data_IF_343316262880
#
_entry.id   IF_343316262880
#
_cell.length_a   1.000
_cell.length_b   1.000
_cell.length_c   1.000
_cell.angle_alpha   90.00
_cell.angle_beta   90.00
_cell.angle_gamma   90.00
#
_symmetry.space_group_name_H-M   'P 1'
#
loop_
_entity.id
_entity.type
_entity.pdbx_description
1 polymer ?
#
# COMPACT_ATOMS: atom_id res chain seq x y z
N UNK A 1 -17.42 -10.96 9.53
CA UNK A 1 -17.22 -10.02 8.29
C UNK A 1 -16.15 -9.31 8.50
N UNK A 2 -14.44 -9.75 7.71
CA UNK A 2 -13.18 -9.91 8.04
C UNK A 2 -12.80 -8.59 7.79
N UNK A 3 -13.30 -7.97 6.18
CA UNK A 3 -13.52 -6.72 5.80
C UNK A 3 -14.78 -5.79 5.96
N UNK A 4 -15.03 -4.58 6.79
CA UNK A 4 -16.22 -4.19 7.35
C UNK A 4 -16.63 -3.58 5.62
N UNK A 5 -17.76 -3.81 5.39
CA UNK A 5 -19.20 -3.10 4.79
C UNK A 5 -18.89 -1.81 4.27
N UNK A 6 -18.12 -1.16 3.58
CA UNK A 6 -18.26 0.50 3.33
C UNK A 6 -19.70 0.73 3.57
N UNK A 7 -19.87 2.16 3.98
CA UNK A 7 -21.69 2.53 4.28
C UNK A 7 -21.44 3.17 2.85
N UNK A 8 -22.73 4.06 2.58
CA UNK A 8 -22.82 4.61 0.76
C UNK A 8 -22.47 6.43 1.36
N UNK A 9 -21.72 6.62 1.84
CA UNK A 9 -20.92 7.60 2.82
C UNK A 9 -19.84 7.68 2.20
N UNK A 10 -19.38 6.88 2.40
CA UNK A 10 -18.02 6.29 2.91
C UNK A 10 -17.01 6.70 1.11
N UNK A 11 -16.32 7.04 0.89
CA UNK A 11 -15.38 7.56 -0.13
C UNK A 11 -14.40 6.57 -0.33
N UNK A 12 -14.76 6.34 -1.60
CA UNK A 12 -13.85 5.04 -2.30
C UNK A 12 -12.23 5.49 -2.59
N UNK A 13 -11.43 4.95 -2.16
CA UNK A 13 -9.97 5.16 -2.66
C UNK A 13 -9.12 3.54 -3.57
N UNK A 14 -8.76 4.49 -4.64
CA UNK A 14 -7.78 2.78 -5.35
C UNK A 14 -7.22 4.01 -6.36
N UNK A 15 -6.13 4.58 -5.69
CA UNK A 15 -4.96 5.62 -6.68
C UNK A 15 -3.41 5.03 -6.52
N UNK A 16 -3.41 4.25 -8.31
CA UNK A 16 -2.36 3.39 -8.28
C UNK A 16 -0.40 4.54 -8.75
N UNK A 17 0.41 4.00 -8.00
CA UNK A 17 1.51 5.10 -8.69
C UNK A 17 2.49 4.03 -8.72
N UNK A 18 3.29 4.48 -10.08
CA UNK A 18 3.80 3.80 -10.75
C UNK A 18 5.30 4.35 -11.40
N UNK A 19 5.98 3.72 -10.61
CA UNK A 19 7.89 4.76 -10.84
C UNK A 19 8.55 3.50 -11.40
N UNK A 20 9.61 3.64 -11.73
CA UNK A 20 11.53 3.23 -12.15
C UNK A 20 12.21 3.40 -11.14
N UNK A 21 13.06 1.78 -10.81
CA UNK A 21 13.78 1.92 -9.76
C UNK A 21 14.85 1.58 -10.33
N UNK A 22 16.65 2.08 -10.45
CA UNK A 22 17.71 1.70 -10.55
C UNK A 22 17.65 0.61 -9.18
N UNK A 23 18.98 -0.17 -10.00
CA UNK A 23 19.78 -1.44 -9.19
C UNK A 23 20.19 -0.21 -8.02
N UNK A 24 19.83 -0.80 -6.94
CA UNK A 24 20.10 -0.32 -5.17
C UNK A 24 18.96 0.92 -4.58
N UNK A 25 18.44 1.68 -5.74
CA UNK A 25 17.08 2.71 -5.30
C UNK A 25 15.82 1.85 -4.49
N UNK A 26 15.41 3.41 -4.25
CA UNK A 26 14.49 3.11 -2.95
C UNK A 26 13.20 4.05 -3.41
N UNK A 27 12.52 3.86 -3.80
CA UNK A 27 10.97 4.12 -4.02
C UNK A 27 10.46 4.26 -2.49
N UNK A 28 9.80 5.93 -2.10
CA UNK A 28 9.00 5.93 -0.79
C UNK A 28 7.68 6.69 -1.55
N UNK A 29 6.98 6.26 -1.06
CA UNK A 29 5.34 6.93 -1.65
C UNK A 29 4.73 6.81 -0.02
N UNK A 30 3.76 8.41 0.13
CA UNK A 30 2.96 8.83 0.90
C UNK A 30 2.17 8.80 0.41
N UNK A 31 0.87 8.17 1.01
CA UNK A 31 -0.35 8.19 0.70
C UNK A 31 -1.19 8.90 1.61
N UNK A 32 -2.40 10.10 1.63
CA UNK A 32 -2.89 10.87 2.57
C UNK A 32 -4.10 10.93 1.98
N UNK A 33 -5.25 10.59 2.89
CA UNK A 33 -6.34 10.87 3.16
C UNK A 33 -6.96 12.83 2.33
N UNK A 34 -7.63 12.40 1.53
CA UNK A 34 -8.07 14.04 0.54
C UNK A 34 -8.74 14.39 1.51
N UNK A 35 -10.06 13.68 2.59
CA UNK A 35 -10.43 14.79 2.66
C UNK A 35 -10.65 14.62 4.52
N UNK A 36 -10.65 15.39 5.08
CA UNK A 36 -10.50 15.69 6.84
C UNK A 36 -11.59 14.55 7.18
N UNK A 37 -11.11 13.63 7.27
CA UNK A 37 -11.55 12.14 7.36
C UNK A 37 -10.93 11.70 8.81
N UNK A 38 -11.68 11.12 9.74
CA UNK A 38 -11.59 10.53 11.56
C UNK A 38 -10.37 9.47 10.87
N UNK A 39 -11.01 8.69 9.97
CA UNK A 39 -10.03 7.37 9.25
C UNK A 39 -10.30 6.95 7.78
N UNK A 40 -9.24 5.97 7.27
CA UNK A 40 -9.29 5.43 6.24
C UNK A 40 -9.41 3.88 6.85
N UNK A 41 -10.10 2.72 5.88
CA UNK A 41 -9.98 1.80 5.82
C UNK A 41 -9.31 0.61 4.75
N UNK A 42 -8.21 0.53 5.02
CA UNK A 42 -7.23 -0.46 3.96
C UNK A 42 -7.45 -2.10 3.95
N UNK A 43 -8.23 -2.20 3.48
CA UNK A 43 -8.09 -4.10 3.39
C UNK A 43 -7.28 -4.42 2.50
N UNK A 44 -6.87 -3.41 1.14
CA UNK A 44 -6.06 -4.38 0.34
C UNK A 44 -4.49 -3.08 0.31
N UNK A 45 -3.57 -3.88 0.09
CA UNK A 45 -2.99 -3.31 -0.60
C UNK A 45 -1.46 -3.83 -1.61
N UNK A 46 -1.69 -3.86 -2.34
CA UNK A 46 -1.10 -4.51 -3.67
C UNK A 46 0.16 -3.73 -4.61
N UNK A 47 1.24 -4.32 -4.50
CA UNK A 47 2.32 -3.48 -5.24
C UNK A 47 3.25 -5.13 -6.23
N UNK A 48 3.88 -4.11 -7.43
CA UNK A 48 4.55 -5.42 -8.38
C UNK A 48 5.60 -6.31 -7.71
N UNK A 49 5.13 -7.64 -7.89
CA UNK A 49 6.12 -8.57 -7.09
C UNK A 49 7.49 -8.61 -8.27
N UNK A 50 8.54 -8.60 -8.02
CA UNK A 50 10.06 -8.62 -8.82
C UNK A 50 10.51 -9.59 -7.04
N UNK A 51 12.27 -10.14 -7.71
CA UNK A 51 12.80 -11.00 -7.28
C UNK A 51 13.44 -9.52 -6.71
N UNK A 52 14.49 -10.25 -5.90
CA UNK A 52 15.59 -9.37 -5.79
C UNK A 52 14.71 -7.32 -5.07
N UNK A 53 14.06 -7.82 -4.09
CA UNK A 53 13.11 -6.45 -3.48
C UNK A 53 12.70 -6.93 -2.44
N UNK A 54 12.40 -5.23 -1.90
CA UNK A 54 12.02 -5.06 -0.35
C UNK A 54 10.88 -4.72 -0.23
N UNK A 55 9.64 -4.53 0.14
CA UNK A 55 8.62 -4.28 1.03
C UNK A 55 8.52 -4.09 2.06
N UNK A 56 8.16 -2.74 2.75
CA UNK A 56 7.74 -1.93 3.65
C UNK A 56 6.32 -1.50 4.01
N UNK A 57 5.54 -1.12 4.77
CA UNK A 57 4.57 -0.11 4.74
C UNK A 57 4.37 -0.09 6.09
N UNK A 58 4.06 1.12 6.41
CA UNK A 58 3.69 2.17 8.23
C UNK A 58 2.57 2.88 7.58
N UNK A 59 1.68 2.89 8.93
CA UNK A 59 0.56 3.92 8.95
C UNK A 59 0.60 4.18 10.02
N UNK A 60 0.34 5.56 10.29
CA UNK A 60 0.93 6.88 11.12
C UNK A 60 2.38 6.47 12.19
N UNK A 61 2.92 5.96 11.98
CA UNK A 61 4.33 5.87 11.80
C UNK A 61 4.91 4.48 12.69
N UNK A 62 3.57 3.65 12.91
CA UNK A 62 3.40 2.32 13.27
C UNK A 62 4.00 1.48 11.54
N UNK A 63 4.93 0.27 12.06
CA UNK A 63 5.05 -0.58 11.04
C UNK A 63 3.73 -1.88 11.07
N UNK A 64 3.14 -1.31 9.70
CA UNK A 64 2.39 -2.68 9.50
C UNK A 64 2.56 -3.49 8.98
N UNK A 65 3.85 -4.06 7.60
CA UNK A 65 4.18 -4.97 7.12
C UNK A 65 5.53 -4.57 6.80
N UNK A 66 6.53 -5.67 6.61
CA UNK A 66 7.84 -5.75 6.24
C UNK A 66 8.85 -5.39 7.03
N UNK A 67 9.86 -5.19 6.73
CA UNK A 67 10.48 -5.36 5.39
C UNK A 67 10.35 -6.96 4.71
N UNK A 68 9.88 -7.25 3.87
CA UNK A 68 9.59 -8.87 3.03
C UNK A 68 10.04 -8.65 1.68
N UNK A 69 10.67 -9.50 1.14
CA UNK A 69 11.06 -10.28 -0.34
C UNK A 69 9.80 -10.18 -1.00
N UNK A 70 8.66 -9.86 -0.33
CA UNK A 70 7.23 -10.62 -1.30
C UNK A 70 6.53 -9.38 -1.17
N UNK A 71 5.80 -9.01 -1.75
CA UNK A 71 4.66 -7.27 -1.19
C UNK A 71 3.67 -8.39 -0.58
N UNK A 72 2.87 -7.37 0.13
CA UNK A 72 1.52 -7.81 0.80
C UNK A 72 0.43 -8.88 -0.46
N UNK A 73 0.31 -8.40 -1.25
CA UNK A 73 -0.21 -8.72 -2.15
C UNK A 73 -0.15 -8.50 -3.47
N UNK A 74 -0.03 -9.01 -5.00
CA UNK A 74 0.02 -8.95 -5.85
C UNK A 74 -0.64 -7.97 -6.85
N UNK A 75 0.02 -7.26 -7.45
CA UNK A 75 -0.72 -6.09 -8.16
C UNK A 75 -2.15 -6.72 -9.27
N UNK A 76 -1.21 -8.20 -9.96
CA UNK A 76 -2.14 -8.45 -10.73
C UNK A 76 -3.21 -9.16 -10.14
N UNK A 77 -3.00 -9.68 -8.89
CA UNK A 77 -4.52 -10.41 -8.12
C UNK A 77 -4.67 -9.60 -6.56
N UNK A 78 -5.59 -9.14 -6.76
CA UNK A 78 -5.94 -7.78 -5.92
C UNK A 78 -7.29 -8.92 -4.80
N UNK A 79 -6.46 -9.32 -3.69
CA UNK A 79 -7.69 -9.72 -2.44
C UNK A 79 -6.94 -9.35 -1.38
N UNK A 80 -8.16 -9.55 -0.28
CA UNK A 80 -8.39 -8.42 0.69
C UNK A 80 -6.36 -9.61 1.07
N UNK A 81 -5.64 -8.19 1.50
CA UNK A 81 -4.40 -8.66 2.28
C UNK A 81 -3.96 -8.77 3.72
N UNK A 82 -5.08 -7.89 3.89
CA UNK A 82 -5.20 -7.29 5.56
C UNK A 82 -6.29 -7.74 6.69
N UNK A 83 -6.18 -8.97 7.02
CA UNK A 83 -7.23 -9.53 7.45
C UNK A 83 -7.07 -9.67 9.27
N UNK A 84 -7.92 -8.57 10.21
CA UNK A 84 -8.82 -7.79 9.90
C UNK A 84 -8.36 -6.78 8.91
N UNK A 85 -8.96 -5.40 8.53
CA UNK A 85 -8.38 -4.90 7.28
C UNK A 85 -7.27 -3.70 8.38
N UNK A 86 -6.70 -2.87 7.98
CA UNK A 86 -5.70 -2.28 8.99
C UNK A 86 -6.19 -0.78 8.48
N UNK A 87 -6.20 0.02 9.06
CA UNK A 87 -6.83 1.79 9.54
C UNK A 87 -5.63 2.85 10.07
N UNK A 88 -5.78 3.93 9.06
CA UNK A 88 -4.90 4.89 9.75
C UNK A 88 -5.84 5.90 9.51
N UNK A 89 -5.57 7.11 10.27
CA UNK A 89 -6.14 8.33 10.38
C UNK A 89 -5.16 9.49 9.79
N UNK A 90 -3.64 9.91 9.40
CA UNK A 90 -2.70 10.91 8.40
C UNK A 90 -2.27 10.35 7.65
N UNK A 91 -1.37 9.02 7.29
CA UNK A 91 -0.72 8.51 6.26
C UNK A 91 -0.58 7.22 6.34
N UNK A 92 -0.33 6.89 5.26
CA UNK A 92 -0.02 5.32 5.09
C UNK A 92 1.64 5.88 3.92
N UNK A 93 3.03 5.08 4.70
CA UNK A 93 4.33 5.30 3.85
C UNK A 93 4.37 3.85 3.55
N UNK A 94 4.70 3.41 2.22
CA UNK A 94 5.51 2.29 1.71
C UNK A 94 6.95 2.84 1.60
N UNK A 95 7.75 1.79 1.39
CA UNK A 95 8.70 1.87 1.31
C UNK A 95 9.17 0.45 0.28
N UNK A 96 9.82 0.49 -1.23
CA UNK A 96 10.14 -0.47 -1.82
C UNK A 96 11.83 -0.46 -2.58
N UNK A 97 12.43 -1.49 -1.89
CA UNK A 97 13.71 -1.35 -2.47
C UNK A 97 13.56 -2.64 -3.33
N UNK A 98 14.96 -1.51 -4.69
CA UNK A 98 15.06 -2.44 -5.55
C UNK A 98 16.56 -3.16 -4.78
N UNK A 99 17.09 -4.24 -4.65
CA UNK A 99 18.12 -4.99 -4.43
C UNK A 99 18.55 -5.52 -4.83
N UNK A 100 18.34 -5.20 -6.34
CA UNK A 100 19.58 -5.88 -7.55
C UNK A 100 20.05 -5.13 -7.90
N UNK A 101 21.48 -5.77 -8.16
CA UNK A 101 22.72 -4.95 -8.69
C UNK A 101 22.63 -4.15 -9.68
N UNK A 102 21.62 -5.11 -10.67
CA UNK A 102 22.17 -4.69 -11.99
C UNK A 102 20.79 -4.70 -12.80
N UNK A 103 19.55 -4.76 -12.11
CA UNK A 103 18.21 -4.98 -13.03
C UNK A 103 17.77 -3.59 -12.60
N UNK A 104 17.55 -2.66 -13.90
CA UNK A 104 15.88 -1.92 -13.52
C UNK A 104 15.07 -2.42 -13.73
N UNK A 105 14.32 -1.81 -12.58
CA UNK A 105 12.15 -2.39 -12.45
C UNK A 105 11.37 -1.33 -12.47
N UNK A 106 10.32 -1.65 -13.25
CA UNK A 106 9.02 -0.93 -12.78
C UNK A 106 8.48 -1.92 -11.50
N UNK A 107 8.08 -0.63 -10.66
CA UNK A 107 7.06 -0.95 -9.38
C UNK A 107 5.93 0.21 -9.63
N UNK A 108 5.06 -1.01 -9.06
CA UNK A 108 3.58 -0.38 -9.02
C UNK A 108 2.91 -0.18 -7.50
N UNK A 109 2.03 0.73 -7.07
CA UNK A 109 1.55 0.12 -5.85
C UNK A 109 -0.01 1.17 -5.90
N UNK A 110 -0.85 0.04 -5.36
CA UNK A 110 -1.75 0.61 -5.51
C UNK A 110 -2.52 -0.12 -3.89
N UNK A 111 -2.94 0.99 -2.82
CA UNK A 111 -4.03 0.95 -2.01
C UNK A 111 -5.10 0.89 -2.44
N UNK A 112 -6.02 0.09 -1.90
CA UNK A 112 -7.29 0.15 -2.11
C UNK A 112 -8.17 0.15 -1.05
N UNK A 113 -9.14 1.04 -0.81
CA UNK A 113 -9.64 1.30 0.94
C UNK A 113 -10.73 1.97 0.42
N UNK A 114 -11.09 2.81 1.23
CA UNK A 114 -12.27 3.50 1.41
C UNK A 114 -11.64 4.83 2.91
N UNK A 115 -12.00 6.17 2.38
CA UNK A 115 -11.98 6.95 3.71
C UNK A 115 -13.57 6.98 4.43
N UNK A 116 -13.72 6.72 5.47
CA UNK A 116 -14.60 6.62 6.50
C UNK A 116 -15.38 8.47 6.37
N UNK A 117 -16.93 8.39 6.17
CA UNK A 117 -17.43 9.62 6.11
C UNK A 117 -17.31 9.93 7.20
N UNK A 118 -17.91 11.38 8.14
CA UNK A 118 -18.19 11.97 9.10
C UNK A 118 -19.66 11.95 9.30
#
# INVERSE_FOLDING_TARGET
MIVPEPTADDVPYNDPITRILDPGEQLTVTFQPTNQVTEFVLPILAMSKHPTSSYEAWLDGERVYGPAPVPPTDIDDLAATFLPARRFSSKMTVYIRNLSDTTTRRYTVQPLGWEVAQ
#
